data_IF_976682853883
#
_entry.id   IF_976682853883
#
_cell.length_a   1.000
_cell.length_b   1.000
_cell.length_c   1.000
_cell.angle_alpha   90.00
_cell.angle_beta   90.00
_cell.angle_gamma   90.00
#
_symmetry.space_group_name_H-M   'P 1'
#
loop_
_entity.id
_entity.type
_entity.pdbx_description
1 polymer ?
#
# COMPACT_ATOMS: atom_id res chain seq x y z
N UNK A 1 -2.74 -14.41 -45.97
CA UNK A 1 -3.52 -14.89 -45.35
C UNK A 1 -2.67 -15.74 -44.24
N UNK A 2 -2.10 -14.32 -43.13
CA UNK A 2 -2.04 -14.63 -41.88
C UNK A 2 -2.71 -14.51 -40.49
N UNK A 3 -2.51 -16.06 -40.07
CA UNK A 3 -3.59 -16.32 -38.73
C UNK A 3 -2.82 -15.88 -37.24
N UNK A 4 -3.23 -14.84 -36.99
CA UNK A 4 -3.05 -14.79 -35.47
C UNK A 4 -3.12 -15.76 -34.24
N UNK A 5 -2.34 -16.19 -33.98
CA UNK A 5 -2.47 -16.50 -33.15
C UNK A 5 -2.83 -16.05 -31.48
N UNK A 6 -4.28 -16.36 -31.24
CA UNK A 6 -4.47 -15.72 -29.33
C UNK A 6 -3.79 -15.67 -28.65
N UNK A 7 -3.41 -14.37 -28.25
CA UNK A 7 -3.10 -14.09 -26.98
C UNK A 7 -3.11 -14.39 -25.98
N UNK A 8 -2.83 -15.62 -25.22
CA UNK A 8 -2.59 -16.20 -23.66
C UNK A 8 -2.81 -15.10 -23.07
N UNK A 9 -3.78 -15.19 -22.00
CA UNK A 9 -4.18 -14.12 -20.55
C UNK A 9 -2.77 -14.55 -20.00
N UNK A 10 -2.21 -13.38 -19.34
CA UNK A 10 -0.90 -13.59 -18.48
C UNK A 10 -1.11 -13.75 -17.26
N UNK A 11 -0.37 -15.16 -16.49
CA UNK A 11 -0.55 -15.38 -15.50
C UNK A 11 0.00 -14.24 -14.46
N UNK A 12 -0.96 -14.23 -13.55
CA UNK A 12 -0.69 -12.86 -12.52
C UNK A 12 0.34 -13.38 -11.68
N UNK A 13 1.18 -13.50 -11.63
CA UNK A 13 2.65 -13.83 -11.04
C UNK A 13 1.90 -13.44 -9.15
N UNK A 14 2.18 -14.18 -8.48
CA UNK A 14 1.35 -14.05 -6.85
C UNK A 14 2.62 -13.05 -6.48
N UNK A 15 2.29 -11.76 -6.21
CA UNK A 15 3.39 -11.29 -5.57
C UNK A 15 3.76 -11.43 -4.29
N UNK A 16 3.92 -12.47 -4.09
CA UNK A 16 4.32 -13.01 -2.75
C UNK A 16 6.21 -13.27 -2.51
N UNK A 17 7.06 -13.39 -3.76
CA UNK A 17 8.08 -14.04 -3.68
C UNK A 17 8.65 -12.27 -4.41
N UNK A 18 8.51 -11.35 -4.21
CA UNK A 18 9.18 -10.35 -4.52
C UNK A 18 9.87 -9.66 -2.85
N UNK A 19 10.39 -10.15 -1.94
CA UNK A 19 11.09 -9.39 -1.12
C UNK A 19 12.32 -10.14 -1.52
N UNK A 20 13.50 -8.70 -1.02
CA UNK A 20 14.76 -9.27 -1.34
C UNK A 20 15.40 -10.23 -1.30
N UNK A 21 14.85 -11.44 -1.79
CA UNK A 21 15.90 -12.21 -1.56
C UNK A 21 17.17 -12.36 -2.28
N UNK A 22 18.38 -12.59 -1.82
CA UNK A 22 19.98 -12.95 -2.45
C UNK A 22 19.20 -13.97 -3.29
N UNK A 23 19.79 -13.58 -4.40
CA UNK A 23 19.53 -14.15 -5.51
C UNK A 23 20.16 -15.49 -5.85
N UNK A 24 20.77 -16.73 -4.91
CA UNK A 24 21.56 -17.53 -5.08
C UNK A 24 22.03 -17.81 -6.61
N UNK A 25 23.26 -17.79 -7.00
CA UNK A 25 23.38 -18.60 -8.47
C UNK A 25 23.89 -19.88 -7.84
N UNK A 26 23.61 -21.13 -9.26
CA UNK A 26 24.23 -21.99 -9.14
C UNK A 26 25.57 -22.67 -8.27
N UNK A 27 26.62 -20.75 -8.69
CA UNK A 27 28.33 -21.37 -8.77
C UNK A 27 27.81 -20.92 -7.30
N UNK A 28 27.09 -20.11 -6.50
CA UNK A 28 27.57 -20.08 -4.74
C UNK A 28 26.93 -21.40 -4.32
N UNK A 29 25.89 -21.87 -4.69
CA UNK A 29 24.96 -22.92 -4.29
C UNK A 29 26.13 -24.26 -4.45
N UNK A 30 26.98 -24.44 -5.44
CA UNK A 30 27.47 -25.53 -5.90
C UNK A 30 28.86 -25.42 -4.83
N UNK A 31 29.47 -24.10 -4.62
CA UNK A 31 30.85 -24.26 -3.52
C UNK A 31 29.88 -23.95 -1.79
N UNK A 32 28.91 -23.80 -1.74
CA UNK A 32 28.63 -24.06 -0.56
C UNK A 32 28.38 -25.64 -0.04
N UNK A 33 28.05 -26.04 -1.00
CA UNK A 33 27.44 -27.83 -1.01
C UNK A 33 29.07 -27.81 -0.82
N UNK A 34 30.38 -27.56 -1.46
CA UNK A 34 31.58 -27.97 -1.54
C UNK A 34 32.28 -27.90 0.22
N UNK A 35 31.67 -26.72 1.04
CA UNK A 35 32.25 -26.82 1.81
C UNK A 35 31.60 -27.67 3.25
N UNK A 36 30.36 -28.32 2.59
CA UNK A 36 29.96 -28.70 3.80
C UNK A 36 30.26 -30.35 4.07
N UNK A 37 30.61 -30.63 5.26
CA UNK A 37 31.75 -31.55 5.34
C UNK A 37 30.24 -33.51 4.97
N UNK A 38 30.88 -34.35 4.20
CA UNK A 38 29.96 -35.50 3.92
C UNK A 38 29.47 -35.49 2.35
N UNK A 39 28.75 -36.19 2.25
CA UNK A 39 28.24 -36.64 0.94
C UNK A 39 26.68 -36.29 0.96
N UNK A 40 26.14 -34.78 0.06
CA UNK A 40 25.17 -34.69 -0.27
C UNK A 40 24.27 -35.10 -1.59
N UNK A 41 23.52 -35.84 -1.52
CA UNK A 41 22.65 -36.17 -2.28
C UNK A 41 21.51 -35.13 -2.31
N UNK A 42 21.69 -34.27 -2.98
CA UNK A 42 20.86 -33.13 -3.28
C UNK A 42 21.11 -32.36 -4.44
N UNK A 43 20.50 -31.87 -5.34
CA UNK A 43 20.08 -30.96 -6.44
C UNK A 43 20.90 -29.52 -5.95
N UNK A 44 21.44 -28.65 -6.84
CA UNK A 44 21.36 -27.56 -6.66
C UNK A 44 19.43 -26.84 -6.90
N UNK A 45 18.94 -27.29 -7.03
CA UNK A 45 17.44 -26.70 -7.23
C UNK A 45 16.90 -27.41 -5.89
N UNK A 46 16.98 -28.49 -5.45
CA UNK A 46 16.62 -29.10 -4.01
C UNK A 46 17.27 -27.70 -3.17
N UNK A 47 18.47 -27.67 -3.02
CA UNK A 47 19.36 -26.94 -2.18
C UNK A 47 18.46 -25.32 -2.01
N UNK A 48 18.27 -24.95 -3.56
CA UNK A 48 17.61 -23.30 -3.66
C UNK A 48 16.52 -23.38 -3.23
N UNK A 49 14.94 -24.61 -3.26
CA UNK A 49 13.80 -24.35 -2.67
C UNK A 49 13.90 -25.01 -1.26
N UNK A 50 15.49 -25.46 -0.76
CA UNK A 50 15.54 -25.74 1.01
C UNK A 50 15.65 -24.06 1.46
N UNK A 51 16.60 -23.50 0.74
CA UNK A 51 17.02 -21.89 0.58
C UNK A 51 15.74 -21.23 1.18
N UNK A 52 15.28 -20.99 0.14
CA UNK A 52 13.86 -20.31 -0.01
C UNK A 52 12.88 -20.54 0.92
N UNK A 53 12.45 -21.33 1.19
CA UNK A 53 11.99 -22.63 2.48
C UNK A 53 12.69 -21.83 3.91
N UNK A 54 13.64 -22.20 4.08
CA UNK A 54 13.94 -22.08 5.59
C UNK A 54 14.06 -20.27 5.79
N UNK A 55 14.32 -19.49 4.46
CA UNK A 55 14.59 -17.90 4.47
C UNK A 55 13.09 -17.65 5.06
N UNK A 56 12.37 -17.49 4.55
CA UNK A 56 10.58 -18.04 4.30
C UNK A 56 10.09 -17.99 5.99
N UNK A 57 10.86 -19.20 6.52
CA UNK A 57 10.10 -19.32 7.75
C UNK A 57 11.04 -18.41 8.90
N UNK A 58 12.14 -18.46 8.41
CA UNK A 58 13.14 -17.33 9.69
C UNK A 58 12.46 -15.93 9.36
N UNK A 59 11.98 -15.58 8.37
CA UNK A 59 11.48 -14.22 8.24
C UNK A 59 9.56 -14.13 8.67
N UNK A 60 9.45 -15.14 8.94
CA UNK A 60 8.06 -15.42 9.63
C UNK A 60 8.07 -15.61 10.57
N UNK A 61 9.33 -16.32 11.15
CA UNK A 61 9.33 -16.32 12.74
C UNK A 61 9.91 -14.62 13.62
N UNK A 62 10.65 -13.91 12.88
CA UNK A 62 11.16 -12.90 13.14
C UNK A 62 9.84 -11.76 12.82
N UNK A 63 9.05 -11.97 11.92
CA UNK A 63 7.79 -10.82 12.06
C UNK A 63 6.47 -11.51 12.28
N UNK A 64 6.41 -12.63 13.14
CA UNK A 64 4.97 -13.13 13.44
C UNK A 64 4.44 -12.26 14.90
N UNK A 65 5.06 -11.28 15.26
CA UNK A 65 4.31 -10.39 16.00
C UNK A 65 3.82 -9.20 15.62
N UNK A 66 4.43 -9.37 14.60
CA UNK A 66 4.10 -7.51 14.06
C UNK A 66 2.45 -7.94 13.30
N UNK A 67 1.40 -7.27 13.37
CA UNK A 67 0.11 -7.25 12.71
C UNK A 67 -0.06 -5.94 12.24
N UNK A 68 -0.61 -5.59 11.01
CA UNK A 68 -1.35 -4.22 11.01
C UNK A 68 -2.16 -3.52 11.94
N UNK A 69 -2.99 -4.35 12.68
CA UNK A 69 -3.82 -3.85 13.57
C UNK A 69 -2.71 -3.11 15.19
N UNK A 70 -1.42 -3.29 15.20
CA UNK A 70 -0.59 -3.09 15.93
C UNK A 70 0.32 -1.82 15.93
N UNK A 71 0.57 -1.16 14.27
CA UNK A 71 1.00 -0.41 13.50
C UNK A 71 -0.23 0.42 13.31
N UNK A 72 -1.29 0.49 13.22
CA UNK A 72 -1.93 1.53 12.65
C UNK A 72 -2.29 2.70 13.74
N UNK A 73 -2.21 3.57 13.08
CA UNK A 73 -2.87 4.81 13.72
C UNK A 73 -4.43 4.18 14.00
N UNK A 74 -4.91 4.62 15.19
CA UNK A 74 -6.54 4.70 15.70
C UNK A 74 -6.77 6.19 15.61
N UNK A 75 -8.06 6.31 16.13
CA UNK A 75 -8.78 8.26 16.71
C UNK A 75 -8.49 8.91 15.24
N UNK A 76 -8.73 8.02 14.24
CA UNK A 76 -8.93 9.04 12.83
C UNK A 76 -10.43 8.71 12.35
N UNK A 77 -10.40 10.19 12.20
CA UNK A 77 -11.98 9.78 11.57
C UNK A 77 -12.17 9.89 10.24
N UNK A 78 -12.76 8.90 9.47
CA UNK A 78 -12.58 8.72 8.41
C UNK A 78 -13.52 9.73 7.66
N UNK A 79 -13.71 10.28 6.07
CA UNK A 79 -14.61 10.90 5.57
C UNK A 79 -15.83 10.12 5.02
N UNK A 80 -16.72 10.59 4.95
CA UNK A 80 -18.24 10.16 4.60
C UNK A 80 -17.92 10.48 2.98
N UNK A 81 -18.35 9.49 2.02
CA UNK A 81 -18.80 9.65 0.91
C UNK A 81 -19.51 10.63 0.40
N UNK A 82 -20.44 11.19 0.84
CA UNK A 82 -21.56 11.88 0.27
C UNK A 82 -20.94 14.05 1.14
N UNK A 83 -20.10 13.47 1.40
CA UNK A 83 -19.48 14.96 2.83
C UNK A 83 -18.41 15.50 1.43
N UNK A 84 -18.85 16.99 1.41
CA UNK A 84 -18.52 18.53 0.42
C UNK A 84 -17.02 18.44 0.35
N UNK A 85 -16.42 18.64 -0.67
CA UNK A 85 -14.61 18.69 -0.15
C UNK A 85 -14.13 19.30 0.55
N UNK A 86 -14.72 21.10 0.87
CA UNK A 86 -14.73 21.89 1.19
C UNK A 86 -14.18 21.39 3.09
N UNK A 87 -15.64 20.84 3.18
CA UNK A 87 -15.60 19.70 5.01
C UNK A 87 -14.49 19.06 4.78
N UNK A 88 -14.15 18.18 3.70
CA UNK A 88 -13.29 17.39 3.85
C UNK A 88 -11.58 17.85 3.62
N UNK A 89 -11.72 18.95 3.44
CA UNK A 89 -10.71 19.91 3.31
C UNK A 89 -10.56 20.13 4.69
N UNK A 90 -11.43 20.56 5.42
CA UNK A 90 -11.31 21.25 6.92
C UNK A 90 -10.81 19.84 7.93
N UNK A 91 -11.48 18.84 7.54
CA UNK A 91 -10.94 17.90 7.94
C UNK A 91 -10.04 17.03 7.95
N UNK A 92 -9.29 16.98 6.96
CA UNK A 92 -7.82 16.87 7.03
C UNK A 92 -7.19 17.60 7.35
N UNK A 93 -6.79 19.24 7.52
CA UNK A 93 -6.36 20.55 8.10
C UNK A 93 -6.49 19.94 9.99
N UNK A 94 -7.56 20.06 10.14
CA UNK A 94 -7.68 19.43 11.68
C UNK A 94 -7.02 18.18 12.00
N UNK A 95 -7.23 17.18 11.48
CA UNK A 95 -6.61 15.91 11.86
C UNK A 95 -5.01 16.34 11.23
N UNK A 96 -4.62 16.66 10.70
CA UNK A 96 -2.90 17.13 10.06
C UNK A 96 -2.74 15.98 9.59
N UNK A 97 -3.54 15.72 8.73
CA UNK A 97 -3.87 14.50 7.60
C UNK A 97 -3.42 15.08 5.99
N UNK A 98 -2.82 14.37 5.35
CA UNK A 98 -2.32 14.26 4.10
C UNK A 98 -3.44 13.52 2.85
N UNK A 99 -3.79 12.35 4.14
CA UNK A 99 -5.09 11.71 3.22
C UNK A 99 -6.03 10.90 4.36
N UNK A 100 -7.36 10.81 4.10
CA UNK A 100 -8.03 10.09 5.28
C UNK A 100 -8.59 8.75 3.95
N UNK A 101 -8.90 7.95 4.85
CA UNK A 101 -9.92 6.76 4.09
C UNK A 101 -11.29 7.23 4.09
N UNK A 102 -12.30 7.32 2.64
CA UNK A 102 -13.62 7.13 2.77
C UNK A 102 -14.17 6.19 2.91
N UNK A 103 -15.31 6.05 3.77
CA UNK A 103 -16.29 5.21 4.22
C UNK A 103 -18.01 5.58 3.56
N UNK A 104 -18.46 4.20 3.11
CA UNK A 104 -19.85 4.53 3.20
C UNK A 104 -20.99 4.32 4.84
N UNK A 105 -22.00 4.56 4.90
CA UNK A 105 -22.84 4.65 5.34
C UNK A 105 -22.47 3.47 6.55
N UNK A 106 -22.24 1.97 6.09
CA UNK A 106 -22.14 1.40 7.20
C UNK A 106 -20.40 1.50 7.66
N UNK A 107 -19.82 2.11 7.04
CA UNK A 107 -18.71 2.47 7.81
C UNK A 107 -17.29 1.41 6.86
N UNK A 108 -17.83 1.08 5.76
CA UNK A 108 -16.70 0.05 4.99
C UNK A 108 -15.81 1.22 3.85
N UNK A 109 -14.88 0.95 4.18
CA UNK A 109 -13.84 1.81 3.31
C UNK A 109 -14.06 1.37 1.53
N UNK A 110 -14.42 2.55 1.44
CA UNK A 110 -14.63 2.21 -0.29
C UNK A 110 -13.78 3.66 -1.09
N UNK A 111 -13.24 4.56 -0.56
CA UNK A 111 -11.80 5.16 -1.39
C UNK A 111 -10.95 5.50 -0.13
N UNK A 112 -9.89 6.53 -0.99
CA UNK A 112 -8.85 7.30 -0.04
C UNK A 112 -9.27 8.75 -0.62
N UNK A 113 -9.08 10.03 0.14
CA UNK A 113 -9.22 11.28 -0.05
C UNK A 113 -7.79 11.42 0.17
N UNK A 114 -7.24 12.12 -1.08
CA UNK A 114 -5.48 12.78 -0.62
C UNK A 114 -5.71 14.50 -1.19
N UNK A 115 -4.64 14.91 -0.59
CA UNK A 115 -4.16 16.47 -0.86
C UNK A 115 -3.81 16.49 -2.83
N UNK A 116 -3.62 15.36 -3.32
CA UNK A 116 -3.23 15.15 -4.69
C UNK A 116 -4.71 15.21 -5.62
N UNK A 117 -5.52 14.75 -4.70
CA UNK A 117 -6.96 14.40 -5.44
C UNK A 117 -7.31 15.80 -5.43
N UNK A 118 -7.52 16.59 -4.73
CA UNK A 118 -7.83 18.26 -4.59
C UNK A 118 -7.19 18.88 -5.52
N UNK A 119 -5.86 18.35 -6.08
CA UNK A 119 -5.10 19.01 -7.15
C UNK A 119 -5.95 18.73 -8.81
N UNK A 120 -5.83 17.49 -9.03
CA UNK A 120 -6.59 16.97 -9.88
C UNK A 120 -7.94 17.42 -10.16
N UNK A 121 -8.28 17.33 -8.89
CA UNK A 121 -9.90 17.85 -9.01
C UNK A 121 -10.09 19.51 -9.81
N UNK A 122 -9.13 20.38 -9.27
CA UNK A 122 -9.19 21.83 -9.51
C UNK A 122 -7.69 21.88 -10.82
N UNK A 123 -7.55 21.03 -11.81
CA UNK A 123 -7.26 20.58 -12.48
C UNK A 123 -5.94 22.10 -12.63
N UNK A 124 -5.01 21.82 -11.44
CA UNK A 124 -3.77 22.09 -10.96
C UNK A 124 -2.54 21.19 -10.87
N UNK A 125 -1.83 21.11 -11.28
CA UNK A 125 -0.45 20.05 -11.56
C UNK A 125 0.57 20.06 -10.63
N UNK A 126 0.31 21.50 -9.71
CA UNK A 126 0.97 21.82 -8.69
C UNK A 126 0.50 22.84 -7.81
N UNK A 127 1.12 22.87 -6.18
CA UNK A 127 0.65 23.59 -5.61
C UNK A 127 0.22 25.01 -5.52
N UNK A 128 1.59 25.32 -5.96
CA UNK A 128 2.09 26.51 -6.23
C UNK A 128 0.79 27.56 -7.36
N UNK A 129 0.63 26.87 -8.19
CA UNK A 129 -0.58 27.10 -9.43
C UNK A 129 -1.95 26.55 -8.53
N UNK A 130 -1.83 26.24 -7.66
CA UNK A 130 -3.30 26.32 -7.02
C UNK A 130 -3.51 27.29 -6.61
N UNK A 131 -2.17 27.79 -5.05
CA UNK A 131 -2.38 29.40 -4.54
C UNK A 131 -2.19 30.32 -5.47
N UNK A 132 -1.88 30.27 -6.60
CA UNK A 132 -2.11 31.43 -7.83
C UNK A 132 -3.21 31.71 -8.42
N UNK A 133 -4.30 30.51 -8.18
CA UNK A 133 -5.41 30.49 -8.98
C UNK A 133 -6.89 30.97 -7.89
N UNK A 134 -6.15 30.56 -5.96
CA UNK A 134 -6.70 30.96 -5.02
C UNK A 134 -6.78 32.60 -5.18
N UNK A 135 -5.61 32.79 -5.22
CA UNK A 135 -5.38 34.66 -5.16
C UNK A 135 -5.67 35.38 -6.37
N UNK A 136 -6.14 34.48 -7.74
CA UNK A 136 -6.40 35.26 -8.90
C UNK A 136 -8.29 35.04 -8.63
N UNK A 137 -8.95 33.75 -8.56
CA UNK A 137 -10.26 33.65 -8.35
C UNK A 137 -11.07 33.11 -7.20
N UNK A 138 -11.16 33.92 -6.50
CA UNK A 138 -11.68 32.80 -5.05
C UNK A 138 -13.06 32.27 -5.10
N UNK A 139 -13.79 32.90 -5.87
CA UNK A 139 -15.37 32.02 -5.82
C UNK A 139 -15.15 31.31 -6.74
N UNK A 140 -14.69 30.67 -7.88
CA UNK A 140 -14.78 29.62 -8.36
C UNK A 140 -14.36 28.36 -7.81
N UNK A 141 -12.87 28.52 -7.10
CA UNK A 141 -12.58 27.35 -5.75
C UNK A 141 -13.71 26.85 -5.33
N UNK A 142 -13.89 28.24 -4.28
CA UNK A 142 -14.97 28.15 -3.49
C UNK A 142 -16.08 27.05 -3.58
N UNK A 143 -17.02 27.53 -5.01
CA UNK A 143 -18.34 27.01 -5.64
C UNK A 143 -17.67 25.47 -5.96
N UNK A 144 -16.98 25.20 -6.35
CA UNK A 144 -16.17 23.88 -6.70
C UNK A 144 -16.09 22.86 -5.60
N UNK A 145 -15.95 23.45 -4.87
CA UNK A 145 -15.18 22.67 -3.64
C UNK A 145 -16.83 22.18 -2.75
N UNK A 146 -17.64 23.52 -3.13
CA UNK A 146 -18.83 23.22 -1.63
C UNK A 146 -20.07 22.07 -2.71
N UNK A 147 -19.53 22.09 -3.91
CA UNK A 147 -20.68 21.04 -4.63
C UNK A 147 -19.91 19.70 -4.99
N UNK A 148 -19.20 19.38 -4.99
CA UNK A 148 -18.42 18.05 -5.54
C UNK A 148 -18.09 17.58 -4.27
N UNK A 149 -18.91 16.28 -3.99
CA UNK A 149 -19.24 15.05 -3.04
C UNK A 149 -17.47 14.73 -2.87
N UNK A 150 -17.29 14.19 -1.93
CA UNK A 150 -15.77 13.51 -1.58
C UNK A 150 -16.10 12.03 -2.94
N UNK A 151 -17.08 11.20 -2.92
CA UNK A 151 -16.86 10.20 -3.67
C UNK A 151 -16.92 10.48 -5.35
N UNK A 152 -16.85 11.34 -5.80
CA UNK A 152 -16.78 12.18 -7.35
C UNK A 152 -15.03 11.88 -7.12
N UNK A 153 -14.34 12.66 -6.15
CA UNK A 153 -12.96 13.59 -6.02
C UNK A 153 -12.35 12.07 -5.35
N UNK A 154 -12.46 11.41 -5.05
CA UNK A 154 -11.79 10.09 -3.96
C UNK A 154 -11.30 9.17 -5.51
N UNK A 155 -9.75 8.85 -4.79
CA UNK A 155 -9.36 7.40 -5.78
C UNK A 155 -9.65 6.20 -5.19
N UNK A 156 -10.22 5.40 -5.74
CA UNK A 156 -11.34 4.13 -5.75
C UNK A 156 -10.90 3.08 -6.42
N UNK A 157 -10.96 1.76 -6.13
CA UNK A 157 -11.08 1.66 -5.03
C UNK A 157 -9.98 1.60 -3.92
N UNK A 158 -10.69 1.89 -2.81
CA UNK A 158 -8.94 1.53 -1.70
C UNK A 158 -8.24 0.37 -1.91
N UNK A 159 -6.91 0.50 -1.40
CA UNK A 159 -5.88 -0.22 -1.50
C UNK A 159 -6.03 -0.60 0.19
N UNK A 160 -6.60 -1.69 0.88
CA UNK A 160 -6.74 -2.21 2.50
C UNK A 160 -5.82 -3.22 2.81
N UNK A 161 -5.76 -3.30 4.26
CA UNK A 161 -5.09 -4.24 4.70
C UNK A 161 -5.98 -4.84 5.79
N UNK A 162 -6.02 -6.33 6.23
CA UNK A 162 -6.46 -6.73 7.14
C UNK A 162 -5.98 -6.39 8.48
N UNK A 163 -6.72 -6.00 9.60
CA UNK A 163 -6.39 -5.89 10.77
C UNK A 163 -5.24 -6.73 11.33
N UNK A 164 -5.49 -8.27 10.72
CA UNK A 164 -4.45 -9.43 11.30
C UNK A 164 -3.51 -9.24 10.28
N UNK A 165 -3.44 -8.65 9.19
CA UNK A 165 -2.32 -8.98 8.19
C UNK A 165 -0.74 -8.77 8.86
N UNK A 166 -0.08 -9.19 8.54
CA UNK A 166 1.74 -9.59 8.92
C UNK A 166 2.06 -9.27 7.62
N UNK A 167 3.31 -8.97 8.08
CA UNK A 167 4.73 -8.62 7.50
C UNK A 167 4.47 -8.79 5.95
N UNK A 168 4.06 -9.77 5.19
CA UNK A 168 4.46 -10.05 4.04
C UNK A 168 3.31 -9.46 2.72
N UNK A 169 1.29 -9.24 3.89
CA UNK A 169 0.44 -9.04 3.14
C UNK A 169 1.24 -7.19 3.16
N UNK A 170 1.31 -7.12 3.97
CA UNK A 170 1.18 -5.26 4.09
C UNK A 170 2.77 -5.21 3.59
N UNK A 171 3.94 -5.77 3.20
CA UNK A 171 4.68 -5.24 2.14
C UNK A 171 4.00 -5.31 0.74
N UNK A 172 3.57 -6.72 0.34
CA UNK A 172 2.77 -6.72 -0.65
C UNK A 172 1.99 -5.54 -1.22
N UNK A 173 0.96 -5.14 -0.34
CA UNK A 173 0.08 -4.20 -0.37
C UNK A 173 0.83 -2.84 -0.56
N UNK A 174 1.79 -2.37 -0.05
CA UNK A 174 2.56 -1.35 -0.32
C UNK A 174 3.47 -1.24 -1.60
N UNK A 175 3.46 -2.85 -2.22
CA UNK A 175 4.39 -2.50 -3.66
C UNK A 175 3.49 -2.28 -4.72
N UNK A 176 2.13 -2.45 -4.32
CA UNK A 176 0.94 -2.22 -5.43
C UNK A 176 0.47 -0.93 -5.17
N UNK A 177 0.64 -0.56 -4.13
CA UNK A 177 0.04 1.13 -3.50
C UNK A 177 1.27 2.18 -3.59
N UNK A 178 1.07 3.00 -4.49
CA UNK A 178 1.77 4.10 -4.38
C UNK A 178 2.13 4.92 -3.60
N UNK A 179 0.69 5.33 -2.47
CA UNK A 179 1.00 5.89 -1.48
C UNK A 179 1.71 5.84 -0.19
N UNK A 180 1.23 6.44 0.43
CA UNK A 180 2.34 6.62 1.96
C UNK A 180 1.54 6.20 3.28
N UNK A 181 0.40 5.86 2.94
CA UNK A 181 -0.85 5.21 4.14
C UNK A 181 -1.89 4.38 3.13
N UNK A 182 -2.07 3.57 4.01
CA UNK A 182 -3.75 2.57 3.74
C UNK A 182 -4.18 2.53 4.79
N UNK A 183 -5.49 2.48 4.60
CA UNK A 183 -6.79 1.71 5.76
C UNK A 183 -6.66 0.24 5.97
N UNK A 184 -6.48 0.08 7.28
CA UNK A 184 -6.56 -0.93 7.99
C UNK A 184 -8.30 -1.23 8.60
N UNK A 185 -8.67 -2.15 7.87
CA UNK A 185 -9.99 -2.65 8.20
C UNK A 185 -10.28 -4.13 9.15
N UNK A 186 -11.04 -4.25 9.48
CA UNK A 186 -11.86 -5.97 10.22
C UNK A 186 -11.84 -6.95 9.12
N UNK A 187 -12.28 -7.98 9.89
CA UNK A 187 -12.97 -9.23 9.03
C UNK A 187 -14.40 -8.83 8.07
N UNK A 188 -14.98 -7.90 8.26
CA UNK A 188 -15.88 -7.40 7.89
C UNK A 188 -15.80 -6.05 6.20
N UNK A 189 -14.45 -5.60 6.90
CA UNK A 189 -13.74 -4.31 6.08
C UNK A 189 -14.21 -3.10 6.34
N UNK A 190 -14.72 -3.14 7.34
CA UNK A 190 -14.89 -1.66 8.50
C UNK A 190 -13.41 -1.14 8.82
N UNK A 191 -13.25 0.27 8.42
CA UNK A 191 -12.02 0.78 8.86
C UNK A 191 -11.91 1.05 10.48
N UNK A 192 -10.99 0.71 10.57
CA UNK A 192 -10.02 0.50 12.26
C UNK A 192 -8.97 0.97 12.08
N UNK A 193 -8.19 1.93 11.30
CA UNK A 193 -6.85 2.81 11.95
C UNK A 193 -6.51 2.86 10.64
N UNK A 194 -5.67 3.67 10.26
CA UNK A 194 -4.04 4.32 9.27
C UNK A 194 -3.15 3.63 9.28
N UNK A 195 -2.65 2.81 8.11
CA UNK A 195 -1.37 2.00 8.27
C UNK A 195 -0.59 3.03 7.70
N UNK A 196 1.11 3.49 8.14
CA UNK A 196 1.37 4.80 7.70
C UNK A 196 2.79 3.70 7.17
N UNK A 197 3.43 3.79 5.66
CA UNK A 197 4.74 3.91 5.23
C UNK A 197 5.61 3.64 6.33
N UNK A 198 5.82 4.97 6.77
CA UNK A 198 7.01 5.25 7.13
C UNK A 198 7.17 4.49 8.78
N UNK A 199 5.62 4.27 9.32
CA UNK A 199 5.61 3.58 10.92
C UNK A 199 6.45 2.31 10.87
N UNK A 200 5.71 1.14 9.23
CA UNK A 200 5.90 0.22 9.22
C UNK A 200 7.55 -0.14 8.96
N UNK A 201 8.09 0.88 7.87
CA UNK A 201 9.73 0.77 7.93
C UNK A 201 10.38 1.22 8.99
N UNK A 202 9.61 2.11 10.30
CA UNK A 202 10.23 2.39 11.35
C UNK A 202 10.41 1.01 12.41
N UNK A 203 9.23 0.57 12.24
CA UNK A 203 9.13 -0.72 13.51
C UNK A 203 9.52 -2.37 12.99
N UNK A 204 10.45 -2.63 11.66
CA UNK A 204 11.28 -3.01 11.16
C UNK A 204 12.72 -2.94 11.00
N UNK A 205 13.02 -1.74 11.45
CA UNK A 205 14.44 -1.35 11.15
C UNK A 205 15.01 -1.57 10.08
N UNK A 206 13.88 -1.34 8.61
CA UNK A 206 13.77 -1.36 7.25
C UNK A 206 14.97 -0.36 6.58
N UNK A 207 15.40 0.99 7.72
CA UNK A 207 15.74 2.50 7.23
C UNK A 207 16.72 2.46 6.18
N UNK A 208 17.62 1.18 6.33
CA UNK A 208 19.23 1.20 6.09
C UNK A 208 18.69 0.29 4.77
N UNK A 209 17.50 -0.16 4.49
CA UNK A 209 17.52 -0.93 3.33
C UNK A 209 16.18 -0.75 2.09
N UNK A 210 16.24 0.82 2.34
CA UNK A 210 15.07 1.75 1.01
C UNK A 210 15.84 2.84 0.85
#
# INVERSE_FOLDING_TARGET
MHEQDPIKPGAIRSGADDLPELELSDEDILDAMRHIPGYLDITTADFRAIYHLAHRHSLDRLFRHVRAGRLMRTGITPLQADMRLDAAARSLAEQRRKSLPVVDANGYVIGMLTETDFLLRLKTETFLELLLRLVADQGVFTHRCHETPVSEAMTAPAITVAESAGFRDIVSAFQTHAGRSMPVVDGQGCFRGLLLRKDFVKAYHLEDLL
#
